data_IF_035924434031
#
_entry.id   IF_035924434031
#
_cell.length_a   1.000
_cell.length_b   1.000
_cell.length_c   1.000
_cell.angle_alpha   90.00
_cell.angle_beta   90.00
_cell.angle_gamma   90.00
#
_symmetry.space_group_name_H-M   'P 1'
#
loop_
_entity.id
_entity.type
_entity.pdbx_description
1 polymer ?
#
# COMPACT_ATOMS: atom_id res chain seq x y z
N UNK A 1 1.62 0.10 5.62
CA UNK A 1 2.85 0.30 4.69
C UNK A 1 3.76 -1.15 4.89
N UNK A 2 4.61 -1.24 3.92
CA UNK A 2 5.46 -2.60 3.95
C UNK A 2 6.57 -2.20 3.89
N UNK A 3 7.57 -3.02 4.13
CA UNK A 3 9.26 -2.75 4.14
C UNK A 3 9.88 -3.34 2.75
N UNK A 4 10.46 -2.31 2.59
CA UNK A 4 11.20 -2.20 1.19
C UNK A 4 13.15 -2.04 1.12
N UNK A 5 13.55 -2.61 0.60
CA UNK A 5 15.12 -2.84 0.62
C UNK A 5 15.73 -3.58 1.35
N UNK A 6 17.05 -3.52 1.42
CA UNK A 6 17.60 -4.62 2.58
C UNK A 6 17.03 -4.68 3.58
N UNK A 7 16.75 -5.85 4.33
CA UNK A 7 16.21 -6.19 5.63
C UNK A 7 14.98 -5.45 5.92
N UNK A 8 14.16 -4.97 4.76
CA UNK A 8 13.36 -3.86 5.06
C UNK A 8 12.95 -2.78 5.67
N UNK A 9 14.49 -1.98 5.92
CA UNK A 9 14.41 -0.68 6.69
C UNK A 9 13.84 0.33 6.16
N UNK A 10 13.25 0.24 4.77
CA UNK A 10 13.18 1.10 4.36
C UNK A 10 11.11 1.09 4.51
N UNK A 11 10.43 2.20 4.85
CA UNK A 11 8.62 1.95 5.17
C UNK A 11 8.34 2.24 3.02
N UNK A 12 7.56 2.09 2.97
CA UNK A 12 6.70 1.92 1.53
C UNK A 12 4.92 1.98 1.73
N UNK A 13 4.20 2.94 1.00
CA UNK A 13 3.32 2.82 0.95
C UNK A 13 2.27 1.82 0.07
N UNK A 14 1.36 0.82 0.41
CA UNK A 14 0.73 -0.04 -0.10
C UNK A 14 -0.34 -0.16 -0.10
N UNK A 15 -1.43 0.45 0.23
CA UNK A 15 -2.53 0.90 0.58
C UNK A 15 -2.79 2.13 0.96
N UNK A 16 -4.17 2.91 0.53
CA UNK A 16 -4.68 3.91 1.31
C UNK A 16 -5.67 4.10 1.29
N UNK A 17 -6.87 4.54 2.10
CA UNK A 17 -8.30 4.43 2.35
C UNK A 17 -8.62 5.32 2.99
N UNK A 18 -9.48 6.50 2.35
CA UNK A 18 -9.92 7.38 2.25
C UNK A 18 -11.31 7.50 2.79
N UNK A 19 -11.91 7.88 3.89
CA UNK A 19 -13.18 7.75 4.77
C UNK A 19 -13.61 9.17 4.82
N UNK A 20 -15.00 9.41 4.79
CA UNK A 20 -15.64 10.09 5.13
C UNK A 20 -15.68 10.64 6.75
N UNK A 21 -16.42 11.65 7.26
CA UNK A 21 -16.88 11.52 8.48
C UNK A 21 -17.94 10.42 9.18
N UNK A 22 -18.79 10.14 7.82
CA UNK A 22 -20.13 9.40 8.42
C UNK A 22 -19.61 7.48 8.30
N UNK A 23 -18.35 8.01 7.99
CA UNK A 23 -17.69 6.15 7.81
C UNK A 23 -17.40 5.39 6.05
N UNK A 24 -17.96 6.66 5.23
CA UNK A 24 -18.03 5.97 3.83
C UNK A 24 -16.87 6.18 2.72
N UNK A 25 -16.13 4.89 2.32
CA UNK A 25 -15.02 5.03 1.75
C UNK A 25 -15.25 5.34 0.71
N UNK A 26 -14.64 6.82 0.34
CA UNK A 26 -14.47 7.33 -1.10
C UNK A 26 -13.23 6.92 -1.58
N UNK A 27 -12.19 6.29 -1.24
CA UNK A 27 -10.99 6.25 -1.56
C UNK A 27 -10.41 4.80 -0.94
N UNK A 28 -10.30 3.65 -1.76
CA UNK A 28 -9.69 2.48 -0.89
C UNK A 28 -8.94 1.63 -2.58
N UNK A 29 -7.78 2.19 -1.95
CA UNK A 29 -6.75 1.35 -3.28
C UNK A 29 -5.53 1.24 -3.00
N UNK A 30 -5.05 -0.32 -3.86
CA UNK A 30 -3.53 -0.96 -3.25
C UNK A 30 -3.06 0.13 -4.23
N UNK A 31 -1.76 -0.38 -3.62
CA UNK A 31 -0.77 1.62 -4.03
C UNK A 31 0.54 0.35 -4.54
N UNK A 32 1.21 0.50 -5.87
CA UNK A 32 2.45 -0.36 -6.24
C UNK A 32 3.76 0.34 -5.38
N UNK A 33 4.79 -0.49 -4.58
CA UNK A 33 5.31 0.32 -4.20
C UNK A 33 7.02 0.28 -4.99
N UNK A 34 7.22 1.20 -5.43
CA UNK A 34 8.41 1.98 -5.91
C UNK A 34 9.55 0.82 -6.28
N UNK A 35 9.89 0.35 -5.00
CA UNK A 35 10.99 -0.75 -4.92
C UNK A 35 10.10 -1.97 -4.16
N UNK A 36 11.35 -3.24 -4.88
CA UNK A 36 10.67 -4.50 -4.10
C UNK A 36 10.25 -4.66 -2.87
N UNK A 37 9.33 -5.05 -2.36
CA UNK A 37 8.74 -5.62 -1.06
C UNK A 37 9.45 -6.91 -1.02
N UNK A 38 10.50 -6.85 0.50
CA UNK A 38 11.38 -7.50 1.05
C UNK A 38 10.58 -7.74 2.24
N UNK A 39 9.56 -7.71 2.74
CA UNK A 39 8.83 -7.28 4.03
C UNK A 39 7.44 -6.92 4.02
N UNK A 40 6.60 -7.89 3.56
CA UNK A 40 4.45 -7.39 3.56
C UNK A 40 4.21 -6.77 4.82
N UNK A 41 4.78 -7.37 6.29
CA UNK A 41 4.16 -6.76 7.16
C UNK A 41 3.50 -7.36 7.76
N UNK A 42 2.34 -8.35 6.82
CA UNK A 42 0.85 -8.88 6.80
C UNK A 42 0.31 -8.96 7.62
N UNK A 43 0.79 -9.29 9.18
CA UNK A 43 0.26 -9.49 10.69
C UNK A 43 -0.40 -8.09 10.84
N UNK A 44 0.95 -6.97 10.29
CA UNK A 44 0.09 -5.25 10.75
C UNK A 44 -0.46 -4.95 9.44
N UNK A 45 -0.11 -4.80 8.47
CA UNK A 45 -0.41 -4.25 7.25
C UNK A 45 -1.57 -4.91 6.41
N UNK A 46 -2.39 -6.12 7.16
CA UNK A 46 -3.12 -7.20 6.40
C UNK A 46 -3.02 -6.99 4.83
N UNK A 47 -1.13 -6.66 4.13
CA UNK A 47 -1.31 -6.88 2.87
C UNK A 47 -0.30 -7.94 2.33
N UNK A 48 -1.38 -8.86 1.11
CA UNK A 48 -0.59 -9.87 0.74
C UNK A 48 0.30 -9.87 -0.47
N UNK A 49 1.13 -10.68 -0.83
CA UNK A 49 1.58 -10.39 -2.16
C UNK A 49 0.72 -10.35 -3.84
N UNK A 50 -1.00 -11.16 -3.20
CA UNK A 50 -1.64 -11.07 -4.48
C UNK A 50 -2.55 -9.52 -4.22
N UNK A 51 -2.95 -9.35 -3.50
CA UNK A 51 -3.02 -7.74 -3.12
C UNK A 51 -2.36 -6.60 -4.18
N UNK A 52 -0.94 -6.88 -4.16
CA UNK A 52 -0.26 -6.01 -4.75
C UNK A 52 -0.35 -6.31 -6.56
N UNK A 53 -0.72 -7.39 -7.21
CA UNK A 53 -0.92 -7.75 -8.34
C UNK A 53 -1.44 -6.60 -9.05
N UNK A 54 -2.55 -5.71 -8.65
CA UNK A 54 -3.60 -4.91 -9.07
C UNK A 54 -3.42 -3.82 -8.58
N UNK A 55 -2.46 -3.43 -8.10
CA UNK A 55 -2.02 -2.29 -7.16
C UNK A 55 -1.52 -1.01 -8.18
N UNK A 56 -1.93 0.58 -8.35
CA UNK A 56 -1.86 1.14 -8.84
C UNK A 56 -0.89 1.89 -8.95
N UNK A 57 -0.02 2.83 -10.03
CA UNK A 57 1.14 3.33 -9.31
C UNK A 57 1.05 4.04 -8.66
N UNK A 58 2.27 4.45 -8.04
CA UNK A 58 2.39 5.57 -6.83
C UNK A 58 1.45 6.80 -7.33
N UNK A 59 2.10 7.40 -8.39
CA UNK A 59 2.05 8.57 -9.00
C UNK A 59 0.51 9.12 -9.41
N UNK A 60 -0.11 7.90 -9.51
CA UNK A 60 -2.07 7.73 -9.95
C UNK A 60 -2.08 8.03 -8.79
N UNK A 61 -1.70 7.16 -7.34
CA UNK A 61 -2.87 7.39 -6.82
C UNK A 61 -2.83 8.94 -5.94
N UNK A 62 -1.38 9.40 -6.28
CA UNK A 62 -0.81 10.75 -5.39
C UNK A 62 -1.84 11.87 -6.41
N UNK A 63 -2.60 11.60 -7.36
CA UNK A 63 -2.99 12.69 -8.23
C UNK A 63 -4.44 12.63 -7.90
N UNK A 64 -4.96 11.43 -7.84
CA UNK A 64 -6.57 11.14 -7.28
C UNK A 64 -6.84 11.73 -5.88
#
# INVERSE_FOLDING_TARGET
>A
MVGTGPKGCRNELARCSIVTYEGDVIYDKYIKPLNPVTDFRTRWSGIRRQDLLHAIPFDQAQKE
#
